data_IF_558925786596
#
_entry.id   IF_558925786596
#
_cell.length_a   1.000
_cell.length_b   1.000
_cell.length_c   1.000
_cell.angle_alpha   90.00
_cell.angle_beta   90.00
_cell.angle_gamma   90.00
#
_symmetry.space_group_name_H-M   'P 1'
#
loop_
_entity.id
_entity.type
_entity.pdbx_description
1 polymer ?
#
# COMPACT_ATOMS: atom_id res chain seq x y z
N UNK A 1 13.23 19.39 -63.76
CA UNK A 1 13.22 17.81 -63.35
C UNK A 1 13.77 17.80 -62.23
N UNK A 2 12.93 17.31 -61.22
CA UNK A 2 13.34 17.33 -59.62
C UNK A 2 13.87 15.72 -59.71
N UNK A 3 14.95 15.95 -59.13
CA UNK A 3 15.67 14.84 -59.40
C UNK A 3 14.77 13.38 -58.57
N UNK A 4 15.11 12.20 -59.19
CA UNK A 4 14.66 10.92 -58.30
C UNK A 4 15.33 11.35 -56.66
N UNK A 5 16.35 11.92 -56.71
CA UNK A 5 17.03 11.92 -55.60
C UNK A 5 16.13 12.54 -54.94
N UNK A 6 15.77 13.80 -54.83
CA UNK A 6 15.11 14.43 -54.27
C UNK A 6 13.69 13.63 -53.69
N UNK A 7 13.08 13.06 -54.21
CA UNK A 7 12.09 11.84 -53.57
C UNK A 7 12.61 11.08 -52.84
N UNK A 8 13.59 10.45 -53.15
CA UNK A 8 14.31 9.43 -52.45
C UNK A 8 14.59 10.48 -50.92
N UNK A 9 15.32 11.60 -50.64
CA UNK A 9 15.80 12.25 -49.41
C UNK A 9 14.45 12.76 -48.70
N UNK A 10 13.72 13.16 -49.79
CA UNK A 10 12.32 13.24 -48.53
C UNK A 10 11.59 12.12 -48.16
N UNK A 11 11.42 11.19 -48.89
CA UNK A 11 10.95 9.64 -48.18
C UNK A 11 11.78 9.36 -47.17
N UNK A 12 13.09 9.28 -47.40
CA UNK A 12 13.61 8.40 -46.24
C UNK A 12 14.33 9.47 -44.65
N UNK A 13 14.19 11.00 -45.29
CA UNK A 13 13.81 12.15 -43.88
C UNK A 13 12.04 12.30 -43.47
N UNK A 14 11.10 12.38 -44.12
CA UNK A 14 10.15 11.75 -43.71
C UNK A 14 9.92 10.69 -42.28
N UNK A 15 10.85 8.93 -42.72
CA UNK A 15 10.65 8.42 -42.26
C UNK A 15 11.65 8.06 -41.11
N UNK A 16 12.82 9.23 -41.32
CA UNK A 16 13.63 9.34 -40.02
C UNK A 16 12.88 10.16 -39.01
N UNK A 17 12.08 11.25 -39.27
CA UNK A 17 10.76 12.08 -38.67
C UNK A 17 10.34 11.53 -37.97
N UNK A 18 9.79 10.84 -38.87
CA UNK A 18 8.32 9.53 -37.78
C UNK A 18 8.97 8.55 -37.36
N UNK A 19 10.13 7.88 -37.05
CA UNK A 19 11.09 7.01 -36.33
C UNK A 19 11.17 7.62 -34.77
N UNK A 20 11.90 9.11 -34.86
CA UNK A 20 12.22 9.77 -33.44
C UNK A 20 10.96 10.23 -33.34
N UNK A 21 9.45 10.58 -34.03
CA UNK A 21 8.42 10.93 -33.82
C UNK A 21 7.89 9.46 -32.20
N UNK A 22 7.86 8.49 -33.10
CA UNK A 22 7.68 7.63 -32.34
C UNK A 22 8.46 7.05 -31.27
N UNK A 23 9.81 7.14 -30.89
CA UNK A 23 10.91 6.88 -29.95
C UNK A 23 10.65 8.33 -28.76
N UNK A 24 10.04 9.46 -29.43
CA UNK A 24 10.05 10.58 -28.30
C UNK A 24 8.11 9.76 -27.37
N UNK A 25 7.50 9.75 -28.85
CA UNK A 25 6.18 9.07 -27.53
C UNK A 25 6.30 8.26 -26.74
N UNK A 26 7.06 6.89 -26.99
CA UNK A 26 7.40 6.25 -26.50
C UNK A 26 8.39 6.12 -25.40
N UNK A 27 9.12 7.32 -25.57
CA UNK A 27 10.30 7.18 -24.00
C UNK A 27 9.48 8.64 -23.29
N UNK A 28 8.73 9.48 -24.16
CA UNK A 28 8.09 10.65 -23.09
C UNK A 28 6.64 9.64 -22.39
N UNK A 29 6.18 8.42 -22.55
CA UNK A 29 5.28 7.70 -21.84
C UNK A 29 5.67 6.64 -20.83
N UNK A 30 6.67 6.78 -21.38
CA UNK A 30 8.15 5.88 -20.19
C UNK A 30 8.38 6.33 -19.12
N UNK A 31 9.03 7.81 -19.70
CA UNK A 31 9.28 8.92 -18.92
C UNK A 31 8.57 9.59 -17.37
N UNK A 32 7.06 9.38 -18.04
CA UNK A 32 6.03 10.13 -17.19
C UNK A 32 5.66 9.05 -16.02
N UNK A 33 5.89 7.38 -16.67
CA UNK A 33 5.47 6.55 -15.62
C UNK A 33 6.70 6.74 -14.81
N UNK A 34 8.28 6.71 -14.81
CA UNK A 34 9.34 7.21 -14.54
C UNK A 34 9.06 8.33 -13.49
N UNK A 35 8.33 9.42 -13.64
CA UNK A 35 8.47 10.58 -13.02
C UNK A 35 7.31 10.59 -11.60
N UNK A 36 6.12 9.85 -12.44
CA UNK A 36 5.44 9.51 -11.28
C UNK A 36 5.78 8.33 -10.27
N UNK A 37 6.94 8.12 -10.07
CA UNK A 37 7.88 7.73 -8.87
C UNK A 37 8.21 8.25 -7.60
N UNK A 38 7.07 9.32 -7.00
CA UNK A 38 7.83 10.38 -6.14
C UNK A 38 8.48 9.24 -4.76
N UNK A 39 9.84 10.01 -4.82
CA UNK A 39 10.85 9.78 -4.04
C UNK A 39 10.07 10.25 -2.63
N UNK A 40 10.25 8.70 -1.75
CA UNK A 40 10.21 8.69 -0.37
C UNK A 40 9.95 10.17 0.55
N UNK A 41 8.65 10.81 0.97
CA UNK A 41 8.39 12.03 1.09
C UNK A 41 9.25 12.05 2.53
N UNK A 42 9.92 13.51 3.00
CA UNK A 42 10.69 13.40 3.98
C UNK A 42 9.90 13.71 5.05
N UNK A 43 8.29 14.42 4.53
CA UNK A 43 7.33 14.18 5.44
C UNK A 43 7.26 13.02 6.63
N UNK A 44 7.23 11.89 6.37
CA UNK A 44 7.12 10.95 7.62
C UNK A 44 8.40 11.03 8.50
N UNK A 45 9.43 11.37 8.24
CA UNK A 45 10.93 11.32 9.11
C UNK A 45 10.59 13.00 10.13
N UNK A 46 9.74 13.48 9.65
CA UNK A 46 9.73 14.49 10.75
C UNK A 46 8.28 14.35 11.37
N UNK A 47 7.58 13.51 11.28
CA UNK A 47 6.37 13.04 12.26
C UNK A 47 6.85 12.17 13.30
N UNK A 48 7.85 11.13 13.07
CA UNK A 48 8.36 9.96 13.84
C UNK A 48 9.84 10.75 14.75
N UNK A 49 10.23 12.00 14.29
CA UNK A 49 11.21 12.63 15.58
C UNK A 49 10.18 13.38 16.26
N UNK A 50 9.33 13.96 15.43
CA UNK A 50 8.07 14.43 16.98
C UNK A 50 7.63 13.28 18.38
N UNK A 51 6.97 12.45 17.41
CA UNK A 51 6.78 11.52 18.11
C UNK A 51 7.73 11.26 19.58
N UNK A 52 9.20 10.80 18.92
CA UNK A 52 10.21 10.81 19.77
C UNK A 52 10.30 11.27 21.31
N UNK A 53 10.30 12.55 20.97
CA UNK A 53 10.25 14.06 21.30
C UNK A 53 9.46 14.13 22.33
N UNK A 54 8.21 13.88 21.98
CA UNK A 54 6.78 13.86 22.91
C UNK A 54 6.76 12.77 23.82
N UNK A 55 7.80 11.79 23.94
CA UNK A 55 7.95 10.34 24.68
C UNK A 55 9.33 11.09 25.24
N UNK A 56 9.85 11.66 25.47
CA UNK A 56 11.12 12.13 26.50
C UNK A 56 10.76 13.16 27.47
N UNK A 57 10.14 13.79 28.01
CA UNK A 57 10.01 14.48 29.07
C UNK A 57 9.68 14.06 30.29
N UNK A 58 10.99 13.84 31.22
CA UNK A 58 10.69 13.27 32.47
C UNK A 58 10.35 14.94 33.38
N UNK A 59 9.31 14.64 34.30
CA UNK A 59 8.99 15.57 35.16
C UNK A 59 8.71 14.04 36.79
N UNK A 60 9.07 14.38 38.46
CA UNK A 60 10.19 15.16 38.75
C UNK A 60 10.51 14.38 39.56
N UNK A 61 11.79 13.84 40.00
CA UNK A 61 11.96 13.38 40.96
C UNK A 61 12.64 14.02 42.18
N UNK A 62 11.72 13.79 43.67
CA UNK A 62 12.09 14.42 44.60
C UNK A 62 13.40 13.31 45.24
N UNK A 63 13.81 14.22 46.16
CA UNK A 63 15.37 13.89 47.05
C UNK A 63 14.49 13.21 48.39
N UNK A 64 15.35 12.67 49.02
CA UNK A 64 16.45 12.71 49.79
C UNK A 64 17.72 11.81 50.09
N UNK A 65 18.56 12.29 50.93
CA UNK A 65 19.49 11.42 51.12
C UNK A 65 19.42 10.42 51.91
N UNK A 66 20.58 9.53 51.40
CA UNK A 66 22.01 8.77 52.12
C UNK A 66 21.90 8.28 53.50
N UNK A 67 22.10 6.90 53.74
CA UNK A 67 22.78 6.15 54.67
C UNK A 67 23.26 4.73 54.69
N UNK A 68 24.34 4.25 54.30
CA UNK A 68 24.52 3.21 55.20
C UNK A 68 24.06 2.19 55.34
N UNK A 69 24.15 0.42 55.72
CA UNK A 69 25.75 -0.50 55.10
C UNK A 69 24.84 -2.06 55.68
N UNK A 70 25.76 -2.86 54.65
CA UNK A 70 25.85 -4.16 55.05
C UNK A 70 25.14 -5.41 55.48
N UNK A 71 24.84 -6.22 55.24
CA UNK A 71 23.98 -7.58 55.31
C UNK A 71 24.64 -8.56 56.80
N UNK A 72 24.16 -9.78 56.95
CA UNK A 72 23.58 -10.92 56.28
C UNK A 72 22.22 -11.63 56.54
N UNK A 73 21.57 -12.88 56.20
CA UNK A 73 20.92 -13.96 56.21
C UNK A 73 19.75 -14.23 57.42
N UNK A 74 18.93 -15.50 56.83
CA UNK A 74 17.77 -15.98 57.38
C UNK A 74 16.43 -15.66 56.73
N UNK A 75 16.44 -17.16 55.71
CA UNK A 75 14.98 -17.76 55.40
C UNK A 75 13.50 -17.14 54.86
N UNK A 76 13.65 -18.57 54.33
CA UNK A 76 12.31 -18.19 53.43
C UNK A 76 10.70 -17.99 53.75
N UNK A 77 9.55 -18.04 53.31
CA UNK A 77 9.10 -18.78 51.89
C UNK A 77 7.88 -17.50 51.40
N UNK A 78 7.64 -17.84 50.05
CA UNK A 78 6.04 -17.64 49.00
C UNK A 78 6.13 -17.06 47.98
N UNK A 79 5.62 -18.17 47.16
CA UNK A 79 4.95 -17.56 45.63
C UNK A 79 3.51 -16.33 46.06
N UNK A 80 3.12 -16.13 44.85
CA UNK A 80 3.64 -16.14 43.08
C UNK A 80 3.05 -15.16 42.27
N UNK A 81 3.10 -15.26 40.99
CA UNK A 81 3.11 -14.33 39.87
C UNK A 81 1.35 -13.43 39.29
N UNK A 82 0.94 -12.49 38.78
CA UNK A 82 1.63 -12.43 37.00
C UNK A 82 1.34 -11.49 36.64
N UNK A 83 1.06 -11.51 34.89
CA UNK A 83 0.96 -10.64 33.89
C UNK A 83 2.03 -9.57 33.26
N UNK A 84 2.78 -9.72 31.80
CA UNK A 84 2.06 -9.31 30.47
C UNK A 84 1.84 -8.00 30.40
N UNK A 85 2.10 -7.32 29.37
CA UNK A 85 2.30 -7.89 27.58
C UNK A 85 2.24 -6.66 26.73
N UNK A 86 3.70 -6.10 25.82
CA UNK A 86 3.32 -5.70 24.68
C UNK A 86 4.68 -6.02 24.05
N UNK A 87 5.19 -6.66 23.17
CA UNK A 87 4.41 -7.55 22.02
C UNK A 87 5.61 -6.88 20.91
N UNK A 88 6.45 -6.94 20.43
CA UNK A 88 6.77 -7.97 19.39
C UNK A 88 6.56 -7.51 18.21
N UNK A 89 7.62 -6.79 17.25
CA UNK A 89 7.88 -6.74 15.88
C UNK A 89 8.62 -8.55 15.22
N UNK A 90 7.39 -9.06 15.53
CA UNK A 90 7.63 -10.52 14.34
C UNK A 90 6.21 -11.17 14.21
N UNK A 91 5.66 -10.52 13.21
CA UNK A 91 4.50 -10.97 13.04
C UNK A 91 5.03 -11.76 11.45
N UNK A 92 5.68 -12.82 10.95
CA UNK A 92 5.16 -14.21 11.45
C UNK A 92 4.15 -14.68 9.71
N UNK A 93 5.64 -15.22 8.53
CA UNK A 93 5.43 -16.47 7.81
C UNK A 93 3.95 -17.26 8.35
N UNK A 94 2.97 -17.28 8.82
CA UNK A 94 2.31 -18.57 9.06
C UNK A 94 1.69 -19.32 7.42
N UNK A 95 1.43 -20.21 7.71
CA UNK A 95 0.45 -21.07 6.38
C UNK A 95 -0.80 -21.00 7.03
N UNK A 96 -1.02 -19.49 6.43
CA UNK A 96 -2.76 -19.18 6.50
C UNK A 96 -3.07 -18.28 5.48
N UNK A 97 -4.20 -18.44 5.17
CA UNK A 97 -4.32 -17.24 3.66
C UNK A 97 -3.97 -15.95 3.65
N UNK A 98 -4.25 -14.98 2.80
CA UNK A 98 -3.70 -13.54 2.69
C UNK A 98 -4.00 -12.98 3.96
N UNK A 99 -3.48 -12.11 4.68
CA UNK A 99 -4.10 -11.01 5.93
C UNK A 99 -4.18 -9.82 5.50
N UNK A 100 -3.35 -9.35 4.84
CA UNK A 100 -2.97 -7.61 4.26
C UNK A 100 -3.58 -7.74 2.86
N UNK A 101 -4.01 -6.36 2.64
CA UNK A 101 -4.71 -6.15 1.48
C UNK A 101 -3.25 -4.66 1.48
N UNK A 102 -2.35 -4.69 0.47
CA UNK A 102 -1.39 -3.97 0.00
C UNK A 102 -1.75 -3.21 -1.37
N UNK A 103 -1.71 -1.82 -0.44
CA UNK A 103 -1.19 -0.79 -2.28
C UNK A 103 0.32 -0.71 -2.56
N UNK A 104 -0.15 -1.25 -4.18
CA UNK A 104 1.38 -1.56 -4.59
C UNK A 104 1.85 -0.23 -5.50
N UNK A 105 0.29 0.38 -5.83
CA UNK A 105 0.90 1.21 -6.65
C UNK A 105 -0.16 2.76 -6.48
N UNK A 106 0.16 3.66 -7.05
CA UNK A 106 -1.02 4.77 -7.26
C UNK A 106 -0.40 5.72 -5.77
N UNK A 107 -1.58 7.25 -5.15
CA UNK A 107 -1.29 7.89 -4.65
C UNK A 107 -1.25 7.38 -3.22
N UNK A 108 -1.45 6.74 -2.77
CA UNK A 108 -1.76 5.43 -1.50
C UNK A 108 -0.66 4.32 -1.39
N UNK A 109 0.28 4.29 -2.61
CA UNK A 109 1.36 3.24 -2.87
C UNK A 109 2.16 2.90 -1.64
N UNK A 110 2.22 1.70 -0.78
CA UNK A 110 3.15 1.21 0.95
C UNK A 110 1.65 1.53 1.59
N UNK A 111 0.39 2.21 1.76
CA UNK A 111 -0.66 1.50 2.51
C UNK A 111 -1.32 -0.16 2.67
N UNK A 112 -1.52 -0.64 3.78
CA UNK A 112 -1.77 -1.80 3.59
C UNK A 112 -2.53 -1.50 4.96
N UNK A 113 -3.83 -2.02 4.62
CA UNK A 113 -5.01 -2.62 5.50
C UNK A 113 -5.39 -4.25 6.12
N UNK A 114 -4.87 -4.42 7.50
CA UNK A 114 -5.45 -5.66 7.66
C UNK A 114 -7.02 -5.74 7.38
N UNK A 115 -6.52 -7.48 6.55
CA UNK A 115 -7.92 -8.12 6.02
C UNK A 115 -8.24 -9.19 7.69
N UNK A 116 -9.18 -8.52 8.11
CA UNK A 116 -10.17 -9.37 9.15
C UNK A 116 -11.24 -10.25 8.53
N UNK A 117 -11.42 -11.63 9.37
CA UNK A 117 -12.36 -12.77 9.13
C UNK A 117 -13.36 -11.67 9.91
N UNK A 118 -14.57 -11.61 8.77
CA UNK A 118 -15.56 -11.19 8.72
C UNK A 118 -16.15 -9.89 8.19
N UNK A 119 -14.85 -9.18 8.13
CA UNK A 119 -14.90 -7.35 7.84
C UNK A 119 -14.55 -7.48 6.09
N UNK A 120 -15.62 -6.96 5.53
CA UNK A 120 -15.51 -6.27 3.84
C UNK A 120 -14.73 -5.60 3.76
N UNK A 121 -13.87 -5.08 2.93
CA UNK A 121 -13.04 -3.99 2.72
C UNK A 121 -13.62 -3.42 1.75
N UNK A 122 -13.96 -2.18 1.19
CA UNK A 122 -14.36 -0.95 1.08
C UNK A 122 -13.77 -0.56 0.34
N UNK A 123 -13.60 0.10 -1.26
CA UNK A 123 -12.75 0.84 -1.40
C UNK A 123 -13.88 1.67 -2.68
N UNK A 124 -12.81 2.98 -2.74
CA UNK A 124 -14.22 4.66 -3.47
C UNK A 124 -13.69 5.29 -3.18
N UNK A 125 -13.80 5.96 -3.34
CA UNK A 125 -13.75 7.93 -3.06
C UNK A 125 -14.86 8.27 -2.24
N UNK A 126 -15.55 7.78 -1.70
CA UNK A 126 -16.09 8.37 -0.48
C UNK A 126 -15.30 8.11 0.54
N UNK A 127 -15.66 8.76 1.57
CA UNK A 127 -14.96 9.27 3.17
C UNK A 127 -15.25 7.74 4.01
N UNK A 128 -17.12 7.42 4.06
CA UNK A 128 -17.60 6.17 4.32
C UNK A 128 -16.48 4.70 3.82
N UNK A 129 -15.69 4.74 2.46
CA UNK A 129 -15.01 3.36 2.39
C UNK A 129 -14.02 3.09 3.43
N UNK A 130 -13.07 1.94 3.54
CA UNK A 130 -12.09 1.22 4.29
C UNK A 130 -11.12 2.08 3.87
N UNK A 131 -11.15 1.48 2.47
CA UNK A 131 -9.49 2.68 1.55
C UNK A 131 -10.28 3.59 0.74
N UNK A 132 -9.83 4.68 0.98
CA UNK A 132 -10.65 6.25 0.26
C UNK A 132 -9.33 6.60 -0.44
N UNK A 133 -10.05 6.48 -1.59
CA UNK A 133 -9.57 6.71 -2.92
C UNK A 133 -9.36 8.20 -3.45
N UNK A 134 -8.74 8.34 -3.31
CA UNK A 134 -8.95 10.23 -3.86
C UNK A 134 -8.32 10.00 -5.48
N UNK A 135 -9.33 9.97 -6.17
CA UNK A 135 -9.33 9.99 -7.94
C UNK A 135 -10.50 9.72 -8.54
N UNK A 136 -10.51 10.71 -9.76
CA UNK A 136 -11.68 11.42 -10.63
C UNK A 136 -12.25 9.89 -10.94
N UNK A 137 -11.49 9.06 -11.50
CA UNK A 137 -11.67 7.56 -12.37
C UNK A 137 -12.49 6.98 -11.29
N UNK A 138 -12.58 7.19 -9.93
CA UNK A 138 -12.93 5.94 -8.63
C UNK A 138 -14.77 6.67 -8.25
N UNK A 139 -15.25 5.84 -8.91
CA UNK A 139 -16.91 5.38 -7.95
C UNK A 139 -16.86 5.88 -6.35
N UNK A 140 -17.70 6.32 -5.86
CA UNK A 140 -17.90 6.85 -4.55
C UNK A 140 -18.03 5.49 -3.53
N UNK A 141 -18.54 4.67 -4.17
CA UNK A 141 -18.36 3.10 -3.79
C UNK A 141 -17.63 2.19 -4.75
N UNK A 142 -16.81 2.22 -4.76
CA UNK A 142 -16.04 1.23 -6.43
C UNK A 142 -16.38 -0.35 -6.44
N UNK A 143 -15.77 -0.86 -5.83
CA UNK A 143 -15.30 -2.33 -4.98
C UNK A 143 -15.27 -2.68 -3.63
N UNK A 144 -15.74 -3.66 -3.02
CA UNK A 144 -15.42 -4.72 -1.94
C UNK A 144 -15.02 -5.41 -2.31
N UNK A 145 -13.86 -5.77 -1.17
CA UNK A 145 -12.72 -7.16 -1.16
C UNK A 145 -13.87 -7.54 0.42
N UNK A 146 -14.22 -8.82 0.13
CA UNK A 146 -14.98 -10.03 0.87
C UNK A 146 -14.48 -11.08 1.09
N UNK A 147 -14.70 -11.97 2.28
CA UNK A 147 -14.03 -13.58 1.92
C UNK A 147 -15.58 -13.47 1.79
N UNK A 148 -15.83 -14.82 0.95
CA UNK A 148 -16.70 -15.39 0.66
C UNK A 148 -17.29 -16.48 1.49
N UNK A 149 -18.82 -17.05 2.18
CA UNK A 149 -18.87 -17.82 2.90
C UNK A 149 -19.30 -18.68 2.30
N UNK A 150 -19.05 -19.29 1.68
CA UNK A 150 -19.57 -20.77 1.33
C UNK A 150 -18.00 -21.22 0.63
N UNK A 151 -16.90 -20.23 -0.30
CA UNK A 151 -15.52 -20.81 -0.43
C UNK A 151 -14.70 -20.47 0.83
N UNK A 152 -15.01 -19.91 1.44
CA UNK A 152 -14.11 -19.27 2.73
C UNK A 152 -12.97 -18.71 1.77
N UNK A 153 -12.81 -18.12 0.76
CA UNK A 153 -11.96 -17.36 -0.24
C UNK A 153 -11.86 -16.11 -0.16
N UNK A 154 -11.02 -15.53 -0.86
CA UNK A 154 -10.89 -13.91 -0.83
C UNK A 154 -11.75 -13.77 -2.35
N UNK A 155 -13.13 -12.91 -2.37
CA UNK A 155 -13.47 -12.40 -3.60
C UNK A 155 -13.31 -10.84 -3.65
N UNK A 156 -13.35 -10.48 -5.06
CA UNK A 156 -13.55 -9.04 -5.14
C UNK A 156 -15.04 -9.11 -5.88
N UNK A 157 -15.57 -7.73 -6.12
CA UNK A 157 -17.11 -7.63 -6.64
C UNK A 157 -16.85 -5.94 -6.94
N UNK A 158 -16.52 -5.84 -8.42
CA UNK A 158 -17.49 -4.41 -8.51
C UNK A 158 -18.44 -3.95 -8.50
N UNK A 159 -18.96 -2.62 -6.95
CA UNK A 159 -20.17 -2.08 -6.80
C UNK A 159 -20.89 -1.06 -8.10
N UNK A 160 -20.88 -1.85 -9.38
CA UNK A 160 -21.62 -0.93 -10.60
C UNK A 160 -20.67 0.18 -10.87
N UNK A 161 -18.90 0.28 -10.61
CA UNK A 161 -18.40 1.52 -10.88
C UNK A 161 -18.34 1.58 -12.47
N UNK A 162 -18.22 3.27 -12.72
CA UNK A 162 -18.52 3.98 -14.16
C UNK A 162 -17.17 2.73 -14.66
N UNK A 163 -15.45 3.08 -14.40
CA UNK A 163 -14.73 2.34 -15.13
C UNK A 163 -14.17 1.19 -14.50
N UNK A 164 -14.64 0.43 -14.20
CA UNK A 164 -14.60 -0.61 -13.49
C UNK A 164 -13.76 -1.03 -13.01
N UNK A 165 -13.45 -2.31 -12.21
CA UNK A 165 -12.53 -3.05 -11.38
C UNK A 165 -11.93 -3.84 -12.63
N UNK A 166 -10.45 -3.88 -12.47
CA UNK A 166 -9.51 -4.71 -13.29
C UNK A 166 -8.60 -5.44 -12.33
N UNK A 167 -8.46 -7.19 -12.70
CA UNK A 167 -7.74 -8.20 -11.80
C UNK A 167 -7.25 -8.86 -12.66
N UNK A 168 -6.13 -8.85 -12.33
CA UNK A 168 -5.24 -10.00 -13.45
C UNK A 168 -5.28 -9.24 -14.95
N UNK A 169 -5.36 -7.69 -15.05
CA UNK A 169 -5.43 -6.95 -16.63
C UNK A 169 -6.63 -7.44 -17.24
N UNK A 170 -7.47 -8.23 -16.92
CA UNK A 170 -8.63 -8.62 -17.15
C UNK A 170 -10.07 -7.79 -16.61
N UNK A 171 -10.82 -7.18 -17.02
CA UNK A 171 -11.70 -6.15 -16.39
C UNK A 171 -13.27 -7.24 -15.71
N UNK A 172 -13.48 -7.33 -14.34
CA UNK A 172 -14.26 -8.25 -14.19
C UNK A 172 -16.12 -7.69 -14.05
N UNK A 173 -16.94 -8.64 -14.58
CA UNK A 173 -18.19 -8.13 -14.16
C UNK A 173 -19.20 -8.48 -13.10
N UNK A 174 -18.33 -9.90 -12.43
CA UNK A 174 -19.12 -10.22 -11.45
C UNK A 174 -18.53 -10.97 -10.52
N UNK A 175 -18.75 -11.50 -9.18
CA UNK A 175 -17.97 -11.71 -8.10
C UNK A 175 -16.48 -12.76 -8.58
N UNK A 176 -15.32 -12.02 -8.42
CA UNK A 176 -14.15 -12.72 -8.70
C UNK A 176 -13.36 -13.50 -7.61
N UNK A 177 -12.72 -14.71 -7.56
CA UNK A 177 -11.96 -14.89 -6.76
C UNK A 177 -10.85 -14.16 -6.58
N UNK A 178 -10.22 -13.36 -5.57
CA UNK A 178 -9.21 -12.68 -5.54
C UNK A 178 -7.69 -13.88 -4.54
N UNK A 179 -7.09 -14.18 -5.43
CA UNK A 179 -5.85 -15.41 -5.44
C UNK A 179 -5.16 -14.21 -4.57
N UNK A 180 -3.97 -14.62 -3.58
CA UNK A 180 -2.64 -13.64 -3.37
C UNK A 180 -1.95 -13.44 -3.83
N UNK A 181 -1.65 -11.84 -4.17
CA UNK A 181 -0.47 -11.59 -5.14
C UNK A 181 -0.80 -11.44 -6.53
N UNK A 182 -2.22 -11.48 -6.87
CA UNK A 182 -2.58 -10.85 -7.78
C UNK A 182 -2.95 -9.66 -7.75
N UNK A 183 -2.97 -8.70 -8.79
CA UNK A 183 -3.04 -7.29 -8.90
C UNK A 183 -4.21 -6.83 -9.19
N UNK A 184 -5.17 -6.09 -8.22
CA UNK A 184 -6.22 -5.29 -9.05
C UNK A 184 -5.73 -3.96 -9.18
N UNK A 185 -6.60 -3.66 -10.13
CA UNK A 185 -6.61 -2.37 -10.44
C UNK A 185 -7.93 -1.13 -10.18
N UNK A 186 -8.22 -0.26 -10.03
CA UNK A 186 -9.22 0.64 -9.58
C UNK A 186 -8.38 1.86 -9.38
N UNK A 187 -9.35 2.75 -11.15
CA UNK A 187 -8.97 3.61 -11.33
C UNK A 187 -6.85 3.94 -11.72
N UNK A 188 -6.29 5.16 -10.46
CA UNK A 188 -4.74 4.99 -10.97
C UNK A 188 -4.07 4.08 -9.65
N UNK A 189 -4.98 3.30 -8.50
CA UNK A 189 -4.61 2.81 -7.90
C UNK A 189 -4.06 1.00 -8.00
N UNK A 190 -2.99 0.55 -7.79
CA UNK A 190 -3.07 -0.82 -7.92
C UNK A 190 -2.91 -1.62 -6.12
N UNK A 191 -3.60 -2.70 -6.26
CA UNK A 191 -3.26 -3.19 -4.86
C UNK A 191 -3.41 -4.71 -4.83
N UNK A 192 -2.76 -5.39 -4.40
CA UNK A 192 -2.91 -6.98 -3.88
C UNK A 192 -3.14 -7.70 -2.87
N UNK A 193 -3.46 -8.68 -2.15
CA UNK A 193 -3.58 -9.18 -1.36
C UNK A 193 -2.14 -10.39 -1.08
N UNK A 194 -1.74 -10.10 0.61
CA UNK A 194 -0.44 -10.79 1.06
C UNK A 194 -0.54 -11.50 2.12
#
# INVERSE_FOLDING_TARGET
>A
MITELTFTALKYGFLILLWVFVWLTVRSLYRDVEVFSPHKSRARRRKDRQARKTAQSPAPSARPARASKMPPTGDMPSAPAPVRAAAKANAATAPGGPSLLVIIDGPLAGTSVPLNDGASITLGRAASNTVVLDDEFVSSHHARVYRDPASQSWAIEDLNSTNGTIVNQQRISAPTMLAPRIPVRIGATTFELR
#
